data_IF_455775418436
#
_entry.id   IF_455775418436
#
_cell.length_a   1.000
_cell.length_b   1.000
_cell.length_c   1.000
_cell.angle_alpha   90.00
_cell.angle_beta   90.00
_cell.angle_gamma   90.00
#
_symmetry.space_group_name_H-M   'P 1'
#
loop_
_entity.id
_entity.type
_entity.pdbx_description
1 polymer ?
#
# COMPACT_ATOMS: atom_id res chain seq x y z
N UNK A 1 -15.57 -1.51 -15.76
CA UNK A 1 -15.19 -1.26 -14.62
C UNK A 1 -13.89 -0.32 -14.09
N UNK A 2 -14.64 0.21 -13.17
CA UNK A 2 -13.78 1.71 -12.64
C UNK A 2 -13.21 0.58 -11.72
N UNK A 3 -11.25 0.98 -11.92
CA UNK A 3 -10.29 -0.13 -10.73
C UNK A 3 -10.52 0.77 -9.12
N UNK A 4 -10.65 -0.04 -8.65
CA UNK A 4 -10.88 0.26 -7.20
C UNK A 4 -9.81 0.62 -6.52
N UNK A 5 -8.76 0.93 -7.25
CA UNK A 5 -7.28 1.15 -6.64
C UNK A 5 -6.94 1.83 -7.84
N UNK A 6 -5.39 2.72 -7.00
CA UNK A 6 -4.67 3.69 -7.93
C UNK A 6 -3.16 2.98 -7.32
N UNK A 7 -2.72 3.19 -8.53
CA UNK A 7 -0.68 2.80 -8.64
C UNK A 7 -0.55 4.25 -8.60
N UNK A 8 0.55 4.11 -7.63
CA UNK A 8 1.52 4.88 -6.96
C UNK A 8 3.20 4.45 -7.53
N UNK A 9 3.75 5.14 -7.82
CA UNK A 9 4.93 5.28 -8.56
C UNK A 9 6.43 5.94 -7.69
N UNK A 10 6.63 5.77 -6.62
CA UNK A 10 7.50 6.78 -5.94
C UNK A 10 9.03 6.29 -6.62
N UNK A 11 9.57 7.95 -7.04
CA UNK A 11 10.74 7.30 -7.73
C UNK A 11 12.01 7.75 -6.73
N UNK A 12 11.49 8.37 -5.45
CA UNK A 12 12.76 8.53 -5.06
C UNK A 12 12.16 8.48 -3.15
N UNK A 13 12.47 8.50 -2.23
CA UNK A 13 11.72 7.94 -0.65
C UNK A 13 11.61 9.68 -0.29
N UNK A 14 10.40 10.02 -0.49
CA UNK A 14 10.41 11.37 0.42
C UNK A 14 10.32 11.43 2.00
N UNK A 15 10.60 12.32 2.51
CA UNK A 15 10.92 12.06 3.98
C UNK A 15 9.61 12.22 4.72
N UNK A 16 9.74 11.49 6.03
CA UNK A 16 8.49 11.01 6.72
C UNK A 16 7.07 12.60 6.39
N UNK A 17 7.88 13.46 6.96
CA UNK A 17 6.95 14.56 7.01
C UNK A 17 5.90 15.24 5.93
N UNK A 18 7.25 14.91 4.60
CA UNK A 18 5.95 15.02 3.49
C UNK A 18 5.22 13.97 2.86
N UNK A 19 5.13 12.29 3.18
CA UNK A 19 4.98 11.15 2.81
C UNK A 19 3.54 10.96 3.30
N UNK A 20 3.15 11.55 5.16
CA UNK A 20 2.23 11.21 5.26
C UNK A 20 1.09 12.03 4.84
N UNK A 21 0.85 13.52 4.18
CA UNK A 21 0.00 14.24 3.27
C UNK A 21 0.04 14.16 1.83
N UNK A 22 0.40 13.43 1.59
CA UNK A 22 1.06 12.54 0.24
C UNK A 22 -0.11 11.12 -0.03
N UNK A 23 0.20 10.67 1.27
CA UNK A 23 -0.62 9.31 0.75
C UNK A 23 -2.43 9.44 1.57
N UNK A 24 -2.03 10.40 2.62
CA UNK A 24 -3.80 11.12 3.23
C UNK A 24 -4.51 11.26 2.02
N UNK A 25 -3.90 12.18 0.91
CA UNK A 25 -4.86 12.65 0.03
C UNK A 25 -5.77 11.80 -0.57
N UNK A 26 -5.27 10.31 -0.56
CA UNK A 26 -5.95 9.13 -1.51
C UNK A 26 -6.88 8.56 -1.14
N UNK A 27 -7.94 8.26 -1.67
CA UNK A 27 -9.79 7.36 -1.30
C UNK A 27 -9.88 6.36 -1.61
N UNK A 28 -8.71 5.39 -2.57
CA UNK A 28 -9.05 4.58 -3.14
C UNK A 28 -7.99 3.36 -2.16
N UNK A 29 -8.29 2.08 -2.85
CA UNK A 29 -7.22 0.88 -2.36
C UNK A 29 -5.55 1.55 -3.24
N UNK A 30 -5.10 1.36 -2.23
CA UNK A 30 -3.54 1.73 -2.97
C UNK A 30 -2.32 0.70 -3.43
N UNK A 31 -1.71 0.80 -4.57
CA UNK A 31 -0.54 0.28 -4.81
C UNK A 31 0.28 0.97 -5.53
N UNK A 32 1.68 0.48 -4.00
CA UNK A 32 2.74 1.16 -3.82
C UNK A 32 4.14 0.54 -4.85
N UNK A 33 4.75 0.98 -5.92
CA UNK A 33 5.50 0.60 -6.33
C UNK A 33 7.02 1.65 -6.06
N UNK A 34 8.02 0.86 -5.51
CA UNK A 34 9.44 1.87 -5.79
C UNK A 34 9.80 1.47 -6.83
N UNK A 35 10.60 2.83 -7.35
CA UNK A 35 11.09 2.99 -8.50
C UNK A 35 12.73 2.16 -8.28
N UNK A 36 13.15 1.98 -7.15
CA UNK A 36 14.42 1.21 -6.12
C UNK A 36 13.61 0.33 -5.58
N UNK A 37 13.99 -1.04 -5.61
CA UNK A 37 13.50 -1.90 -4.78
C UNK A 37 14.17 -1.42 -2.89
N UNK A 38 15.09 -0.82 -3.01
CA UNK A 38 15.87 -0.66 -1.59
C UNK A 38 15.35 0.74 -0.80
N UNK A 39 14.55 1.58 -1.79
CA UNK A 39 13.91 2.47 -1.27
C UNK A 39 12.94 2.59 -0.21
N UNK A 40 12.40 1.72 -0.26
CA UNK A 40 11.39 1.36 0.76
C UNK A 40 11.57 1.29 2.19
N UNK A 41 11.89 2.26 3.02
CA UNK A 41 11.61 3.47 4.11
C UNK A 41 10.86 2.22 5.07
N UNK A 42 11.43 1.78 5.98
CA UNK A 42 10.48 1.35 7.49
C UNK A 42 9.76 2.23 8.28
N UNK A 43 10.02 3.73 8.27
CA UNK A 43 10.09 4.67 8.59
C UNK A 43 8.55 5.14 8.62
N UNK A 44 7.85 4.43 6.89
CA UNK A 44 6.55 5.09 6.78
C UNK A 44 5.77 4.09 7.19
N UNK A 45 6.24 2.78 7.51
CA UNK A 45 4.94 1.54 8.00
C UNK A 45 4.41 2.28 8.88
N UNK A 46 4.32 3.17 10.10
CA UNK A 46 3.41 3.70 10.80
C UNK A 46 2.08 4.70 9.56
N UNK A 47 2.83 5.33 8.83
CA UNK A 47 1.95 6.27 7.83
C UNK A 47 1.04 4.95 7.34
N UNK A 48 1.43 4.08 6.32
CA UNK A 48 0.67 2.79 5.87
C UNK A 48 -0.09 2.20 6.91
N UNK A 49 0.03 1.96 8.21
CA UNK A 49 -0.81 1.31 8.68
C UNK A 49 -1.78 2.32 9.47
N UNK A 50 -1.82 3.96 9.46
CA UNK A 50 -2.54 4.66 10.10
C UNK A 50 -3.24 4.97 8.59
N UNK A 51 -3.33 4.84 7.48
CA UNK A 51 -4.26 5.01 6.43
C UNK A 51 -5.18 3.83 6.11
N UNK A 52 -4.69 2.68 6.65
CA UNK A 52 -5.17 1.39 6.28
C UNK A 52 -6.18 1.54 7.26
N UNK A 53 -5.99 1.76 8.54
CA UNK A 53 -7.22 1.76 9.97
C UNK A 53 -7.51 3.03 9.39
N UNK A 54 -7.55 4.43 9.14
CA UNK A 54 -8.60 5.58 9.36
C UNK A 54 -9.21 5.67 7.79
N UNK A 55 -8.51 5.33 6.33
CA UNK A 55 -9.72 5.12 5.21
C UNK A 55 -10.41 3.53 5.46
N UNK A 56 -10.30 2.95 5.87
CA UNK A 56 -10.97 1.61 5.60
C UNK A 56 -10.27 1.02 4.31
N UNK A 57 -9.06 1.29 3.91
CA UNK A 57 -8.37 1.12 2.32
C UNK A 57 -7.38 0.06 1.97
N UNK A 58 -7.23 -0.68 1.26
CA UNK A 58 -5.75 -1.62 1.19
C UNK A 58 -4.63 -0.75 0.62
N UNK A 59 -3.61 -1.55 1.29
CA UNK A 59 -2.31 -0.69 0.49
C UNK A 59 -1.72 -2.14 0.36
N UNK A 60 -1.06 -2.19 -1.33
CA UNK A 60 -0.02 -3.40 -1.31
C UNK A 60 0.86 -2.78 -1.86
N UNK A 61 1.91 -2.96 -1.37
CA UNK A 61 3.68 -2.59 -1.40
C UNK A 61 4.35 -3.67 -2.71
N UNK A 62 4.15 -3.12 -3.74
CA UNK A 62 5.48 -4.04 -4.92
C UNK A 62 6.69 -4.14 -4.35
N UNK A 63 7.55 -5.37 -3.97
CA UNK A 63 8.64 -5.69 -3.19
C UNK A 63 8.73 -7.20 -3.65
N UNK A 64 9.72 -7.41 -3.78
CA UNK A 64 10.58 -8.72 -3.74
C UNK A 64 11.21 -9.30 -2.60
N UNK A 65 11.37 -8.36 -1.82
CA UNK A 65 12.71 -8.31 -0.68
C UNK A 65 11.66 -8.42 0.56
N UNK A 66 10.29 -7.91 0.61
CA UNK A 66 9.81 -7.89 2.01
C UNK A 66 8.66 -8.77 2.11
N UNK A 67 8.41 -9.55 3.08
CA UNK A 67 7.49 -10.52 3.71
C UNK A 67 6.42 -9.96 4.32
N UNK A 68 5.17 -10.54 4.25
CA UNK A 68 3.80 -10.08 4.91
C UNK A 68 4.56 -10.44 6.19
N UNK A 69 3.73 -9.38 7.20
CA UNK A 69 4.01 -10.53 8.68
C UNK A 69 3.13 -9.62 9.46
N UNK A 70 2.45 -9.95 10.57
CA UNK A 70 1.26 -9.28 11.28
C UNK A 70 1.58 -7.54 11.99
N UNK A 71 2.52 -7.54 11.98
CA UNK A 71 3.16 -6.27 12.10
C UNK A 71 2.49 -4.88 11.14
N UNK A 72 2.42 -5.56 10.14
CA UNK A 72 1.76 -4.59 8.97
C UNK A 72 0.33 -4.79 8.78
N UNK A 73 -0.22 -3.35 8.71
CA UNK A 73 -2.00 -3.81 8.35
C UNK A 73 -2.19 -3.41 6.91
N UNK A 74 -0.85 -3.47 5.91
CA UNK A 74 -0.71 -3.62 4.56
C UNK A 74 -0.46 -4.62 4.03
N UNK A 75 0.13 -4.84 2.59
CA UNK A 75 0.38 -6.19 2.03
C UNK A 75 1.55 -6.25 1.76
N UNK A 76 2.66 -6.73 1.04
CA UNK A 76 3.75 -6.83 0.06
C UNK A 76 3.58 -8.08 -1.05
N UNK A 77 3.57 -8.26 -2.24
CA UNK A 77 3.92 -8.17 -3.05
C UNK A 77 4.65 -8.27 -4.42
N UNK A 78 5.19 -9.82 -4.28
CA UNK A 78 6.52 -9.53 -5.89
C UNK A 78 5.77 -8.56 -7.51
N UNK A 79 4.50 -9.32 -7.58
CA UNK A 79 3.81 -8.94 -9.01
C UNK A 79 2.88 -7.67 -8.85
N UNK A 80 2.73 -7.11 -9.67
CA UNK A 80 1.36 -6.25 -10.43
C UNK A 80 0.24 -6.66 -10.18
N UNK A 81 0.38 -8.17 -10.52
CA UNK A 81 -1.08 -8.92 -10.76
C UNK A 81 -1.10 -9.61 -9.03
N UNK A 82 -0.30 -10.02 -8.80
CA UNK A 82 -0.84 -10.27 -7.08
C UNK A 82 -1.62 -9.37 -6.32
N UNK A 83 -0.74 -8.66 -6.75
CA UNK A 83 -0.86 -6.75 -5.76
C UNK A 83 -2.78 -6.27 -5.98
N UNK A 84 -3.14 -6.82 -6.96
CA UNK A 84 -4.86 -6.72 -7.36
C UNK A 84 -5.33 -7.92 -7.29
N UNK A 85 -5.02 -8.50 -7.12
CA UNK A 85 -5.87 -10.28 -6.61
C UNK A 85 -5.79 -9.63 -4.91
N UNK A 86 -4.94 -9.80 -3.89
CA UNK A 86 -4.92 -9.20 -2.67
C UNK A 86 -5.62 -8.38 -2.83
N UNK A 87 -5.84 -7.12 -3.22
CA UNK A 87 -6.85 -5.97 -3.20
C UNK A 87 -7.89 -6.48 -3.30
N UNK A 88 -8.20 -7.42 -4.77
CA UNK A 88 -10.37 -7.73 -5.07
C UNK A 88 -10.59 -8.39 -3.44
N UNK A 89 -9.26 -9.57 -2.93
CA UNK A 89 -10.13 -10.81 -1.66
C UNK A 89 -10.22 -9.46 -0.51
N UNK A 90 -9.52 -8.50 -0.35
CA UNK A 90 -9.39 -7.34 0.83
C UNK A 90 -10.66 -6.75 0.56
N UNK A 91 -10.90 -6.61 -0.43
CA UNK A 91 -12.58 -5.80 -0.83
C UNK A 91 -13.66 -6.65 -0.68
N UNK A 92 -13.39 -7.76 -1.07
CA UNK A 92 -14.84 -8.54 -1.06
C UNK A 92 -14.72 -9.29 0.69
N UNK A 93 -13.57 -9.39 1.05
CA UNK A 93 -13.68 -9.39 2.79
C UNK A 93 -14.51 -8.65 3.59
N UNK A 94 -14.22 -7.57 3.08
CA UNK A 94 -14.58 -5.98 3.89
C UNK A 94 -16.42 -5.92 3.34
N UNK A 95 -16.66 -6.53 2.40
CA UNK A 95 -18.23 -6.07 2.32
C UNK A 95 -18.95 -7.09 2.59
N UNK A 96 -18.21 -8.63 2.76
CA UNK A 96 -18.91 -9.55 3.88
C UNK A 96 -18.92 -9.21 5.60
N UNK A 97 -18.11 -8.71 5.91
CA UNK A 97 -18.01 -8.01 7.39
C UNK A 97 -18.79 -7.25 7.50
#
# INVERSE_FOLDING_TARGET
MSLNFEVISIKKSLEKEDFKPFIFQFSKNLIIKYQDPNDFNLSHTNIYNSFVNLKNKSIVIISEKFENTDKFKFSFSPTFQEAKDIIEIEEIERIID
#
